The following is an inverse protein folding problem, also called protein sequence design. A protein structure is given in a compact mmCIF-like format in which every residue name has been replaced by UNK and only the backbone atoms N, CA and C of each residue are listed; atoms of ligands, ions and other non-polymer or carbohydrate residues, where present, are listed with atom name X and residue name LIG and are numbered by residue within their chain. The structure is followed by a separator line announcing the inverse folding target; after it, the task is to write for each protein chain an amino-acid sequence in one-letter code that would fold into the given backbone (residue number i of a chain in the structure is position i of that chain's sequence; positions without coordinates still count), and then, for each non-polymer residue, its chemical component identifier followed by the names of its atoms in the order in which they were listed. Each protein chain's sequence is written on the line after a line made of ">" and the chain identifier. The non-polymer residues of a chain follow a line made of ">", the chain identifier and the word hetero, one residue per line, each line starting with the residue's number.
data_IF_815673942308
#
_entry.id   IF_815673942308
#
_cell.length_a   1.000
_cell.length_b   1.000
_cell.length_c   1.000
_cell.angle_alpha   90.00
_cell.angle_beta   90.00
_cell.angle_gamma   90.00
#
_symmetry.space_group_name_H-M   'P 1'
#
loop_
_entity.id
_entity.type
_entity.pdbx_description
1 polymer ?
#
# COMPACT_ATOMS: atom_id res chain seq x y z
N UNK A 1 -24.35 1.91 -10.10
CA UNK A 1 -23.24 1.28 -9.24
C UNK A 1 -21.74 1.56 -9.68
N UNK A 2 -20.82 2.11 -9.02
CA UNK A 2 -20.03 1.99 -10.20
C UNK A 2 -19.22 0.86 -9.48
N UNK A 3 -18.49 -0.21 -10.31
CA UNK A 3 -17.69 -1.49 -9.92
C UNK A 3 -16.61 -1.05 -8.90
N UNK A 4 -16.22 -1.94 -7.98
CA UNK A 4 -15.21 -1.88 -7.14
C UNK A 4 -13.85 -1.59 -7.90
N UNK A 5 -13.08 -0.70 -8.00
CA UNK A 5 -11.82 -0.78 -8.54
C UNK A 5 -11.07 -1.17 -8.04
N UNK A 6 -10.88 -2.89 -8.14
CA UNK A 6 -9.80 -3.24 -7.47
C UNK A 6 -8.58 -3.02 -8.42
N UNK A 7 -7.84 -2.89 -7.41
CA UNK A 7 -6.20 -2.61 -7.39
C UNK A 7 -5.45 -2.92 -8.26
N UNK A 8 -4.40 -2.64 -9.28
CA UNK A 8 -3.62 -3.56 -10.31
C UNK A 8 -2.52 -4.29 -8.80
N UNK A 9 -1.73 -4.72 -9.25
CA UNK A 9 -0.79 -5.60 -8.47
C UNK A 9 0.53 -4.51 -8.54
N UNK A 10 0.81 -3.84 -9.06
CA UNK A 10 1.86 -2.34 -8.73
C UNK A 10 0.70 -1.13 -7.41
N UNK A 11 -0.10 -1.27 -8.12
CA UNK A 11 -1.27 -0.85 -7.05
C UNK A 11 -1.37 -1.24 -5.58
N UNK A 12 -1.77 -2.04 -5.13
CA UNK A 12 -1.61 -3.40 -4.49
C UNK A 12 0.26 -3.17 -3.62
N UNK A 13 1.04 -3.41 -4.26
CA UNK A 13 2.49 -3.24 -3.26
C UNK A 13 2.64 -1.84 -2.94
N UNK A 14 2.18 -0.87 -3.89
CA UNK A 14 2.47 0.41 -3.05
C UNK A 14 1.48 0.68 -1.86
N UNK A 15 0.49 0.47 -1.96
CA UNK A 15 -0.36 0.34 -0.82
C UNK A 15 -0.13 -0.40 0.39
N UNK A 16 0.71 -1.69 0.25
CA UNK A 16 1.17 -2.34 1.35
C UNK A 16 2.36 -1.55 1.65
N UNK A 17 3.17 -1.09 0.95
CA UNK A 17 4.51 0.21 1.46
C UNK A 17 3.39 0.86 2.30
N UNK A 18 3.04 1.76 2.14
CA UNK A 18 2.06 3.07 2.76
C UNK A 18 1.35 2.42 4.31
N UNK A 19 1.55 1.01 4.66
CA UNK A 19 1.20 0.00 5.59
C UNK A 19 1.88 -0.52 6.23
N UNK A 20 3.38 -0.54 5.72
CA UNK A 20 4.53 -1.33 6.43
C UNK A 20 5.57 -0.11 6.18
N UNK A 21 5.74 0.61 5.77
CA UNK A 21 6.45 2.04 6.11
C UNK A 21 7.90 1.97 5.12
N UNK A 22 7.92 0.92 4.57
CA UNK A 22 9.42 0.97 3.78
C UNK A 22 9.24 0.73 1.87
N UNK A 23 10.04 1.78 1.52
CA UNK A 23 9.93 2.27 0.14
C UNK A 23 10.43 1.25 -0.38
N UNK A 24 9.62 0.73 -1.81
CA UNK A 24 9.84 -0.06 -2.72
C UNK A 24 10.31 0.65 -4.05
N UNK A 25 11.40 1.62 -4.52
CA UNK A 25 11.42 2.57 -5.47
C UNK A 25 11.79 1.39 -6.50
N UNK A 26 11.96 0.30 -6.63
CA UNK A 26 12.96 -0.52 -7.43
C UNK A 26 11.31 -1.78 -8.54
N UNK A 27 10.13 -1.79 -8.21
CA UNK A 27 9.30 -2.32 -8.32
C UNK A 27 8.79 -2.69 -10.09
N UNK A 28 8.81 -1.14 -10.86
CA UNK A 28 8.50 -1.01 -11.98
C UNK A 28 9.77 -2.19 -12.66
N UNK A 29 10.98 -1.99 -12.12
CA UNK A 29 11.61 -2.91 -13.02
C UNK A 29 12.08 -4.17 -13.20
N UNK A 30 11.25 -4.50 -11.64
CA UNK A 30 11.50 -6.42 -11.74
C UNK A 30 10.54 -6.87 -12.54
N UNK A 31 11.24 -8.37 -12.54
CA UNK A 31 10.36 -9.47 -13.24
C UNK A 31 9.25 -9.69 -13.28
N UNK A 32 7.99 -10.04 -13.95
CA UNK A 32 6.96 -10.33 -13.65
C UNK A 32 6.66 -11.62 -12.14
N UNK A 33 7.61 -12.62 -12.03
CA UNK A 33 8.07 -13.70 -11.00
C UNK A 33 7.77 -12.58 -9.55
N UNK A 34 9.28 -11.97 -9.53
CA UNK A 34 9.75 -10.99 -8.21
C UNK A 34 8.26 -10.93 -7.74
N UNK A 35 7.92 -9.56 -9.01
CA UNK A 35 6.52 -8.74 -8.28
C UNK A 35 5.35 -9.73 -8.16
N UNK A 36 5.30 -10.76 -8.65
CA UNK A 36 4.24 -12.10 -8.00
C UNK A 36 4.77 -12.32 -6.42
N UNK A 37 5.91 -12.90 -6.54
CA UNK A 37 6.86 -12.87 -4.80
C UNK A 37 6.42 -12.00 -4.41
N UNK A 38 6.88 -10.56 -4.36
CA UNK A 38 6.45 -9.90 -3.55
C UNK A 38 5.45 -9.20 -2.84
N UNK A 39 4.30 -9.64 -3.96
CA UNK A 39 3.10 -9.05 -3.76
C UNK A 39 2.72 -10.53 -2.90
N UNK A 40 2.87 -11.18 -2.88
CA UNK A 40 2.76 -13.04 -1.72
C UNK A 40 2.96 -12.66 -0.88
N UNK A 41 4.66 -12.21 -0.57
CA UNK A 41 5.28 -11.73 1.14
C UNK A 41 4.24 -10.68 1.78
N UNK A 42 4.18 -9.75 0.67
CA UNK A 42 3.08 -8.36 1.01
C UNK A 42 2.07 -8.82 1.91
N UNK A 43 1.16 -9.66 0.88
CA UNK A 43 0.27 -10.14 1.52
C UNK A 43 0.46 -11.17 3.03
N UNK A 44 1.22 -12.14 3.09
CA UNK A 44 1.60 -12.51 3.40
C UNK A 44 1.53 -11.68 5.28
N UNK A 45 2.34 -11.01 5.06
CA UNK A 45 2.80 -10.11 6.49
C UNK A 45 1.65 -9.23 6.99
N UNK A 46 0.92 -8.42 6.04
CA UNK A 46 -0.58 -8.06 6.26
C UNK A 46 -1.55 -9.24 6.94
N UNK A 47 -1.94 -10.24 6.75
CA UNK A 47 -2.29 -11.48 7.19
C UNK A 47 -1.99 -11.50 8.43
N UNK A 48 -0.44 -12.12 8.82
CA UNK A 48 0.01 -12.11 9.81
C UNK A 48 -0.08 -10.60 11.07
N UNK A 49 -0.50 -9.85 10.71
CA UNK A 49 -0.29 -8.64 11.32
C UNK A 49 -1.70 -8.73 11.57
N UNK A 50 -2.43 -8.94 11.30
CA UNK A 50 -4.28 -8.83 12.01
C UNK A 50 -4.56 -10.19 12.63
N UNK A 51 -3.44 -11.30 12.27
CA UNK A 51 -3.92 -12.65 13.09
C UNK A 51 -2.84 -12.46 14.70
N UNK A 52 -2.48 -11.52 14.31
CA UNK A 52 -1.45 -11.55 15.92
C UNK A 52 -1.95 -11.65 16.58
N UNK A 53 -3.39 -11.05 17.36
CA UNK A 53 -3.95 -11.12 18.53
C UNK A 53 -5.06 -11.77 17.97
N UNK A 54 -5.66 -12.78 17.25
CA UNK A 54 -6.71 -13.79 16.95
C UNK A 54 -6.67 -14.56 17.35
N UNK A 55 -6.61 -15.14 18.42
CA UNK A 55 -6.42 -16.73 18.78
C UNK A 55 -7.46 -17.27 18.90
N UNK A 56 -8.63 -17.14 18.94
CA UNK A 56 -9.40 -17.66 19.48
C UNK A 56 -10.66 -17.50 17.78
N UNK A 57 -11.12 -18.87 18.32
CA UNK A 57 -13.19 -18.49 17.18
C UNK A 57 -14.05 -17.94 18.33
N UNK A 58 -15.10 -17.70 17.70
CA UNK A 58 -16.35 -17.56 18.44
C UNK A 58 -17.37 -18.42 17.20
N UNK A 59 -18.20 -18.98 18.17
CA UNK A 59 -18.44 -20.40 18.14
C UNK A 59 -20.08 -19.91 18.40
N UNK A 60 -21.02 -20.33 17.78
CA UNK A 60 -22.63 -20.51 18.39
C UNK A 60 -23.07 -22.05 18.08
N UNK A 61 -23.49 -21.93 19.56
CA UNK A 61 -23.38 -23.49 19.64
C UNK A 61 -25.30 -23.11 19.47
N UNK A 62 -25.80 -24.23 20.03
CA UNK A 62 -27.08 -25.07 19.78
C UNK A 62 -28.10 -24.41 20.28
N UNK A 63 -27.96 -23.52 21.42
CA UNK A 63 -28.74 -22.98 22.37
C UNK A 63 -28.78 -21.21 21.69
N UNK A 64 -28.07 -21.06 20.95
CA UNK A 64 -27.62 -19.53 20.09
C UNK A 64 -26.84 -18.84 20.92
N UNK A 65 -26.24 -19.02 21.80
CA UNK A 65 -25.12 -18.79 22.98
C UNK A 65 -23.58 -18.69 22.17
N UNK A 66 -23.10 -17.76 21.63
CA UNK A 66 -21.87 -17.62 21.70
C UNK A 66 -20.67 -17.72 22.52
N UNK A 67 -19.82 -18.94 22.05
CA UNK A 67 -18.72 -19.37 22.46
C UNK A 67 -17.17 -19.20 22.37
N UNK A 68 -16.48 -18.55 22.72
CA UNK A 68 -15.00 -18.76 22.44
C UNK A 68 -14.53 -19.93 22.99
N UNK A 69 -13.87 -20.18 21.60
CA UNK A 69 -13.76 -21.86 21.51
C UNK A 69 -11.65 -21.23 21.05
N UNK A 70 -10.87 -21.42 21.91
CA UNK A 70 -9.28 -21.41 21.78
C UNK A 70 -8.55 -22.24 19.69
N UNK A 71 -8.34 -21.61 19.05
CA UNK A 71 -7.80 -22.22 18.25
C UNK A 71 -6.55 -23.11 18.22
N UNK A 72 -6.62 -23.97 17.43
CA UNK A 72 -5.63 -25.23 17.21
C UNK A 72 -4.98 -24.96 16.03
N UNK A 73 -3.39 -25.49 16.68
CA UNK A 73 -1.92 -25.30 15.44
C UNK A 73 -2.85 -25.37 13.72
N UNK A 74 -3.51 -26.31 13.67
CA UNK A 74 -4.05 -26.46 12.58
C UNK A 74 -4.75 -25.54 11.97
N UNK A 75 -5.84 -25.30 13.05
CA UNK A 75 -6.65 -24.27 12.74
C UNK A 75 -6.45 -22.49 12.58
N UNK A 76 -5.04 -22.37 12.90
CA UNK A 76 -4.50 -21.35 13.19
C UNK A 76 -4.14 -21.03 11.71
N UNK A 77 -3.44 -22.24 11.39
CA UNK A 77 -2.42 -22.06 9.85
C UNK A 77 -3.36 -21.97 8.50
N UNK A 78 -4.74 -22.83 8.67
CA UNK A 78 -5.67 -22.76 7.45
C UNK A 78 -6.41 -21.76 7.65
N UNK A 79 -6.64 -21.16 8.71
CA UNK A 79 -7.07 -19.25 8.90
C UNK A 79 -5.62 -18.65 7.50
N UNK A 80 -4.45 -18.57 8.36
CA UNK A 80 -3.62 -17.92 7.68
C UNK A 80 -3.40 -18.11 6.09
N UNK A 81 -3.35 -19.17 5.94
CA UNK A 81 -3.48 -19.51 4.60
C UNK A 81 -4.12 -19.50 4.05
N UNK A 82 -5.88 -19.46 4.30
CA UNK A 82 -7.24 -19.57 3.45
C UNK A 82 -7.02 -17.94 2.87
N UNK A 83 -6.60 -17.33 4.29
CA UNK A 83 -6.98 -15.67 4.09
C UNK A 83 -5.89 -15.25 3.01
N UNK A 84 -4.66 -15.39 2.97
CA UNK A 84 -3.46 -15.41 2.26
C UNK A 84 -3.98 -15.66 0.47
N UNK A 85 -4.69 -17.03 0.70
CA UNK A 85 -5.29 -17.47 -0.63
C UNK A 85 -6.20 -16.41 -1.18
N UNK A 86 -6.92 -16.39 -0.47
CA UNK A 86 -8.43 -15.50 -0.67
C UNK A 86 -7.77 -14.04 -1.18
N UNK A 87 -7.02 -13.34 -0.57
CA UNK A 87 -6.26 -12.02 -0.79
C UNK A 87 -5.59 -12.56 -2.20
N UNK A 88 -5.05 -13.19 -2.18
CA UNK A 88 -3.47 -13.18 -3.84
C UNK A 88 -5.05 -13.59 -4.79
N UNK A 89 -5.86 -14.42 -4.83
CA UNK A 89 -6.95 -14.89 -5.67
C UNK A 89 -7.82 -13.48 -5.77
N UNK A 90 -8.20 -12.20 -4.99
CA UNK A 90 -8.89 -11.34 -5.14
C UNK A 90 -7.98 -10.02 -5.67
N UNK A 91 -6.98 -10.18 -5.78
CA UNK A 91 -5.99 -8.92 -6.33
C UNK A 91 -5.46 -9.55 -7.81
N UNK A 92 -5.49 -10.81 -8.17
CA UNK A 92 -5.35 -11.88 -9.31
C UNK A 92 -3.63 -11.79 -9.34
N UNK A 93 -3.36 -12.07 -8.06
CA UNK A 93 -1.86 -12.81 -7.47
C UNK A 93 -1.77 -14.54 -7.98
N UNK A 94 -0.64 -14.53 -8.49
CA UNK A 94 -0.92 -16.29 -8.43
C UNK A 94 -0.23 -17.43 -7.02
N UNK A 95 -0.63 -17.93 -6.45
CA UNK A 95 -0.43 -18.39 -5.49
C UNK A 95 -1.07 -19.78 -5.46
N UNK A 96 -0.62 -21.20 -5.31
CA UNK A 96 -0.37 -22.19 -5.42
C UNK A 96 -1.93 -23.16 -4.07
N UNK A 97 -2.51 -23.84 -4.15
CA UNK A 97 -3.76 -23.94 -3.30
C UNK A 97 -3.13 -25.27 -2.44
N UNK A 98 -2.21 -26.28 -2.92
CA UNK A 98 -1.78 -27.29 -2.35
C UNK A 98 -1.48 -27.32 -1.11
N UNK A 99 -0.92 -26.07 -0.38
CA UNK A 99 -0.84 -25.96 0.99
C UNK A 99 -2.10 -25.32 1.97
N UNK A 100 -2.98 -25.24 1.16
CA UNK A 100 -4.10 -24.70 2.16
C UNK A 100 -4.84 -25.87 1.98
N UNK A 101 -4.96 -27.10 0.52
CA UNK A 101 -5.61 -28.22 0.57
C UNK A 101 -5.16 -28.80 1.84
N UNK A 102 -4.13 -29.26 1.89
CA UNK A 102 -3.35 -30.08 2.67
C UNK A 102 -3.50 -29.74 4.50
N UNK A 103 -3.83 -28.28 4.66
CA UNK A 103 -4.08 -27.98 5.79
C UNK A 103 -5.69 -28.23 6.12
N UNK A 104 -6.42 -28.26 5.07
CA UNK A 104 -7.57 -28.56 5.22
C UNK A 104 -8.08 -29.62 5.54
N UNK A 105 -6.97 -31.08 5.15
CA UNK A 105 -7.36 -32.32 5.46
C UNK A 105 -7.21 -32.55 7.08
N UNK A 106 -6.07 -31.57 7.67
CA UNK A 106 -5.58 -31.41 9.25
C UNK A 106 -6.85 -31.34 10.08
N UNK A 107 -7.68 -30.48 9.90
CA UNK A 107 -8.82 -30.09 10.24
C UNK A 107 -10.12 -31.04 10.58
N UNK A 108 -10.38 -30.98 11.93
CA UNK A 108 -11.74 -31.78 12.62
C UNK A 108 -12.57 -30.70 11.92
N UNK A 109 -13.46 -31.87 11.32
CA UNK A 109 -14.76 -31.11 10.58
C UNK A 109 -15.87 -31.88 10.90
N UNK A 110 -15.68 -32.81 12.13
CA UNK A 110 -16.52 -33.16 13.02
C UNK A 110 -17.60 -32.15 13.67
N UNK A 111 -16.95 -31.41 14.27
CA UNK A 111 -17.54 -30.00 14.58
C UNK A 111 -17.96 -28.94 13.60
N UNK A 112 -19.28 -29.11 13.40
CA UNK A 112 -19.64 -28.11 12.11
C UNK A 112 -20.16 -26.60 12.21
N UNK A 113 -19.77 -26.97 13.83
CA UNK A 113 -19.82 -24.75 14.00
C UNK A 113 -18.71 -24.27 14.38
N UNK A 114 -17.83 -24.72 14.67
CA UNK A 114 -16.36 -24.90 15.12
C UNK A 114 -16.02 -24.65 13.81
N UNK A 115 -15.78 -25.49 12.84
CA UNK A 115 -15.58 -25.17 11.46
C UNK A 115 -16.35 -23.85 10.42
N UNK A 116 -17.68 -23.82 10.77
CA UNK A 116 -18.35 -22.76 10.30
C UNK A 116 -17.47 -21.24 11.23
N UNK A 117 -17.00 -21.30 12.20
CA UNK A 117 -16.39 -20.01 12.48
C UNK A 117 -14.69 -19.50 12.71
N UNK A 118 -14.43 -20.92 11.70
CA UNK A 118 -13.04 -20.76 11.42
C UNK A 118 -13.31 -20.43 10.05
N UNK A 119 -14.44 -20.77 9.25
CA UNK A 119 -14.70 -20.24 7.62
C UNK A 119 -14.96 -18.55 7.50
N UNK A 120 -15.91 -18.08 8.85
CA UNK A 120 -16.40 -16.85 9.31
C UNK A 120 -15.28 -15.92 9.73
N UNK A 121 -14.29 -16.82 10.47
CA UNK A 121 -12.67 -15.89 10.67
C UNK A 121 -12.10 -15.73 9.61
N UNK A 122 -11.68 -16.89 8.76
CA UNK A 122 -10.74 -16.48 7.27
C UNK A 122 -11.61 -15.35 6.38
N UNK A 123 -12.77 -15.31 6.26
CA UNK A 123 -13.82 -14.69 5.35
C UNK A 123 -13.87 -12.89 6.37
N UNK A 124 -13.40 -12.95 7.81
CA UNK A 124 -13.65 -11.73 7.92
C UNK A 124 -12.28 -10.89 7.97
N UNK A 125 -11.33 -12.14 7.99
CA UNK A 125 -9.67 -11.88 8.08
C UNK A 125 -9.37 -10.94 6.53
N UNK A 126 -10.11 -11.45 5.85
CA UNK A 126 -10.06 -11.36 4.14
C UNK A 126 -10.68 -10.39 3.93
N UNK A 127 -11.80 -9.83 4.46
CA UNK A 127 -12.44 -8.77 3.97
C UNK A 127 -11.71 -7.36 5.01
N UNK A 128 -11.47 -7.83 6.09
CA UNK A 128 -11.20 -6.68 6.92
C UNK A 128 -9.28 -6.08 6.12
N UNK A 129 -8.73 -6.69 5.84
CA UNK A 129 -7.26 -6.68 5.00
C UNK A 129 -8.00 -5.88 3.83
N UNK A 130 -8.68 -6.41 3.12
CA UNK A 130 -9.19 -5.81 1.63
C UNK A 130 -9.48 -4.26 2.14
N UNK A 131 -10.68 -3.92 2.85
CA UNK A 131 -10.80 -2.76 3.61
C UNK A 131 -9.21 -2.00 3.67
N UNK A 132 -8.41 -2.57 4.76
CA UNK A 132 -7.50 -2.10 4.86
C UNK A 132 -6.44 -1.26 3.56
N UNK A 133 -6.50 -2.20 2.66
CA UNK A 133 -5.38 -2.06 1.30
C UNK A 133 -6.59 -1.08 0.40
N UNK A 134 -7.22 -1.58 0.16
CA UNK A 134 -8.42 -0.25 -0.57
C UNK A 134 -8.59 1.09 -0.03
N UNK A 135 -8.37 1.31 1.52
CA UNK A 135 -8.27 2.83 2.35
C UNK A 135 -6.90 3.37 2.41
N UNK A 136 -6.02 2.90 1.85
CA UNK A 136 -4.78 2.95 2.23
C UNK A 136 -4.56 3.34 0.49
N UNK A 137 -4.93 2.40 -0.53
CA UNK A 137 -4.78 3.23 -1.72
C UNK A 137 -5.92 4.24 -1.92
N UNK A 138 -7.03 4.60 -1.54
CA UNK A 138 -7.51 5.90 -1.78
C UNK A 138 -7.23 6.66 -1.07
N UNK A 139 -6.26 6.55 -0.11
CA UNK A 139 -5.47 7.72 0.48
C UNK A 139 -4.49 8.07 -0.39
N UNK A 140 -3.58 7.35 -0.52
CA UNK A 140 -3.06 7.41 -1.93
C UNK A 140 -3.08 8.23 -3.34
N UNK A 141 -3.95 7.77 -3.57
CA UNK A 141 -4.25 8.29 -4.81
C UNK A 141 -5.04 9.77 -4.61
N UNK A 142 -5.33 10.31 -3.11
CA UNK A 142 -6.36 11.66 -2.61
C UNK A 142 -4.71 12.53 -2.85
N UNK A 143 -3.72 11.71 -2.30
CA UNK A 143 -2.11 12.31 -1.80
C UNK A 143 -1.70 12.98 -3.03
N UNK A 144 -1.85 11.82 -4.06
CA UNK A 144 -1.25 12.07 -5.39
C UNK A 144 -1.91 12.89 -6.10
N UNK A 145 -3.49 13.26 -5.56
CA UNK A 145 -4.40 14.22 -6.83
C UNK A 145 -4.05 15.78 -6.18
N UNK A 146 -3.61 15.55 -4.64
CA UNK A 146 -3.28 16.78 -3.83
C UNK A 146 -1.55 17.07 -3.80
N UNK A 147 -1.47 16.39 -4.54
CA UNK A 147 0.33 16.48 -5.40
C UNK A 147 0.17 16.53 -7.02
N UNK A 148 -0.70 17.69 -6.72
CA UNK A 148 -0.91 18.66 -8.11
C UNK A 148 0.81 19.10 -8.71
N UNK A 149 0.90 18.70 -10.07
CA UNK A 149 3.00 19.14 -9.85
C UNK A 149 2.50 20.76 -9.15
N UNK A 150 3.53 20.59 -8.06
CA UNK A 150 4.21 21.91 -8.08
C UNK A 150 5.10 22.10 -9.48
N UNK A 151 4.39 22.92 -10.08
CA UNK A 151 5.06 23.73 -11.73
C UNK A 151 6.68 24.12 -10.65
N UNK A 152 7.40 23.24 -11.40
CA UNK A 152 8.49 23.41 -11.39
C UNK A 152 8.53 24.93 -12.49
N UNK A 153 7.88 25.91 -11.37
CA UNK A 153 8.30 27.05 -12.20
C UNK A 153 9.58 26.76 -12.91
N UNK A 154 9.57 27.24 -13.55
CA UNK A 154 11.03 26.48 -14.97
C UNK A 154 11.62 27.49 -14.76
N UNK A 155 13.35 27.14 -14.80
CA UNK A 155 14.21 27.29 -14.69
C UNK A 155 13.83 28.89 -15.38
N UNK A 156 13.47 28.23 -16.79
CA UNK A 156 13.20 30.06 -17.58
C UNK A 156 12.11 31.26 -16.85
N UNK A 157 11.49 30.75 -16.62
CA UNK A 157 10.45 31.64 -15.84
C UNK A 157 11.16 32.38 -14.62
N UNK A 158 12.05 31.87 -13.92
CA UNK A 158 13.03 32.52 -13.07
C UNK A 158 14.29 33.65 -13.37
N UNK A 159 14.75 32.65 -14.77
CA UNK A 159 15.60 33.62 -15.31
C UNK A 159 15.33 35.08 -16.47
N UNK A 160 13.83 34.96 -16.85
CA UNK A 160 12.89 35.52 -16.97
C UNK A 160 12.67 36.85 -16.16
N UNK A 161 12.09 36.10 -15.31
CA UNK A 161 12.13 37.65 -14.07
C UNK A 161 13.30 38.04 -13.63
N UNK A 162 14.48 37.23 -13.63
CA UNK A 162 16.24 38.58 -13.08
C UNK A 162 16.19 39.40 -14.17
N UNK A 163 15.84 38.51 -15.71
CA UNK A 163 16.02 39.42 -16.86
C UNK A 163 15.10 41.19 -16.45
N UNK A 164 13.97 41.06 -16.49
CA UNK A 164 13.13 42.23 -15.33
C UNK A 164 14.16 43.07 -14.64
N UNK A 165 14.46 42.45 -13.67
CA UNK A 165 15.40 42.78 -12.38
C UNK A 165 16.37 43.74 -13.06
N UNK A 166 17.33 43.09 -13.75
CA UNK A 166 18.52 43.80 -14.03
C UNK A 166 18.34 44.84 -14.91
N UNK A 167 17.03 45.07 -15.93
CA UNK A 167 16.49 46.44 -16.79
C UNK A 167 16.25 47.55 -15.82
N UNK A 168 15.56 47.22 -14.92
CA UNK A 168 15.22 47.92 -13.97
C UNK A 168 16.10 48.78 -12.93
N UNK A 169 17.45 47.95 -12.58
CA UNK A 169 18.25 49.22 -12.21
C UNK A 169 19.33 49.77 -12.54
N UNK A 170 19.15 49.62 -14.30
CA UNK A 170 20.30 50.80 -14.97
C UNK A 170 19.15 52.13 -15.38
N UNK A 171 18.14 52.47 -14.55
CA UNK A 171 17.42 53.81 -15.12
C UNK A 171 17.46 54.79 -13.73
N UNK A 172 18.34 54.05 -12.72
CA UNK A 172 18.09 55.42 -11.34
C UNK A 172 19.42 55.44 -11.29
N UNK A 173 20.79 56.12 -11.93
CA UNK A 173 21.62 56.89 -11.12
C UNK A 173 22.05 58.02 -12.31
N UNK A 174 22.07 59.28 -12.09
CA UNK A 174 22.47 60.19 -12.92
C UNK A 174 23.74 59.74 -12.74
N UNK A 175 24.67 59.63 -14.21
CA UNK A 175 26.60 59.80 -14.30
C UNK A 175 26.71 61.72 -14.05
N UNK A 176 28.08 61.55 -13.36
CA UNK A 176 29.26 62.70 -13.92
C UNK A 176 30.48 61.83 -13.72
N UNK A 177 31.59 61.31 -14.78
CA UNK A 177 32.71 61.14 -15.43
C UNK A 177 33.20 62.22 -15.54
N UNK A 178 34.24 62.60 -15.10
CA UNK A 178 35.34 62.44 -15.62
C UNK A 178 36.87 62.99 -15.17
N UNK A 179 38.62 62.78 -15.55
CA UNK A 179 38.93 61.97 -16.10
C UNK A 179 40.07 62.42 -15.90
N UNK A 180 41.31 61.44 -16.05
CA UNK A 180 42.79 61.04 -15.67
C UNK A 180 43.51 61.52 -16.75
N UNK A 181 44.47 63.05 -16.90
CA UNK A 181 45.82 62.87 -17.51
C UNK A 181 46.68 64.33 -17.23
N UNK A 182 47.85 63.91 -16.62
CA UNK A 182 48.92 63.67 -17.03
C UNK A 182 49.38 65.14 -17.82
N UNK A 183 50.93 65.18 -16.87
CA UNK A 183 51.95 66.17 -17.50
C UNK A 183 52.06 67.32 -17.59
N UNK A 184 53.77 68.19 -16.91
CA UNK A 184 54.43 68.78 -17.12
C UNK A 184 53.80 70.31 -18.04
N UNK A 185 53.87 71.37 -17.19
CA UNK A 185 55.28 72.36 -17.48
C UNK A 185 54.63 73.55 -16.83
#
# INVERSE_FOLDING_TARGET
>A
MPSPVIPSKEELVQSIEGLMGNPLSMISDMSAKDQNTLAVSAIQALVSQQLTYKKDVFVRNELGITERVPKTEAMRAFEQESAIYALCSHYGVTMDAGHMLALSKELDKSDTNQFKGILDAVHHTTMSTIKGIDGQYKELLNEKSLMKPQEKTSIMDKLTQNKASILQNDQNNPTQTKSKEMGLS
#
